data_IF_632482810145
#
_entry.id   IF_632482810145
#
_cell.length_a   1.000
_cell.length_b   1.000
_cell.length_c   1.000
_cell.angle_alpha   90.00
_cell.angle_beta   90.00
_cell.angle_gamma   90.00
#
_symmetry.space_group_name_H-M   'P 1'
#
loop_
_entity.id
_entity.type
_entity.pdbx_description
1 polymer ?
#
# COMPACT_ATOMS: atom_id res chain seq x y z
N UNK A 1 -7.23 -1.81 37.18
CA UNK A 1 -8.15 -1.67 36.03
C UNK A 1 -7.99 -0.69 34.36
N UNK A 2 -7.26 0.40 34.82
CA UNK A 2 -7.39 1.46 33.48
C UNK A 2 -6.45 1.03 32.17
N UNK A 3 -5.95 -0.48 32.30
CA UNK A 3 -4.61 -0.40 31.29
C UNK A 3 -4.68 -1.26 30.10
N UNK A 4 -5.69 -2.52 30.98
CA UNK A 4 -6.66 -3.46 29.95
C UNK A 4 -7.87 -2.94 29.67
N UNK A 5 -8.71 -2.25 29.72
CA UNK A 5 -9.66 -2.12 29.44
C UNK A 5 -9.92 -0.73 28.06
N UNK A 6 -8.37 0.11 28.48
CA UNK A 6 -7.95 0.87 26.91
C UNK A 6 -7.64 0.12 26.11
N UNK A 7 -6.61 -0.79 26.16
CA UNK A 7 -6.18 -1.88 25.08
C UNK A 7 -7.71 -2.78 24.60
N UNK A 8 -8.15 -2.95 25.55
CA UNK A 8 -9.45 -3.53 24.85
C UNK A 8 -10.72 -2.78 23.52
N UNK A 9 -10.88 -1.28 24.14
CA UNK A 9 -11.44 -0.50 23.31
C UNK A 9 -10.84 -0.08 22.30
N UNK A 10 -9.29 -0.21 21.90
CA UNK A 10 -8.75 0.66 21.18
C UNK A 10 -8.81 -0.76 19.77
N UNK A 11 -8.63 -2.24 20.37
CA UNK A 11 -8.69 -3.39 19.73
C UNK A 11 -9.95 -3.31 18.92
N UNK A 12 -11.24 -2.80 20.06
CA UNK A 12 -12.76 -3.35 19.44
C UNK A 12 -12.86 -2.07 18.73
N UNK A 13 -11.67 -1.14 18.25
CA UNK A 13 -12.40 0.66 17.77
C UNK A 13 -11.92 -0.42 16.20
N UNK A 14 -10.33 -0.80 16.35
CA UNK A 14 -9.80 -1.38 14.96
C UNK A 14 -10.43 -2.45 14.31
N UNK A 15 -11.24 -3.49 15.06
CA UNK A 15 -12.05 -4.47 14.39
C UNK A 15 -13.22 -3.49 13.58
N UNK A 16 -13.85 -2.20 14.41
CA UNK A 16 -14.99 -2.01 13.86
C UNK A 16 -14.64 -1.12 12.73
N UNK A 17 -12.93 -0.39 12.63
CA UNK A 17 -12.85 -0.15 11.17
C UNK A 17 -12.34 -0.20 10.18
N UNK A 18 -12.02 -1.60 10.54
CA UNK A 18 -11.73 -2.79 9.24
C UNK A 18 -12.72 -3.40 8.62
N UNK A 19 -14.23 -3.17 9.21
CA UNK A 19 -14.96 -3.13 7.96
C UNK A 19 -15.75 -4.35 7.25
N UNK A 20 -16.30 -5.18 8.30
CA UNK A 20 -17.21 -5.88 8.44
C UNK A 20 -17.73 -6.48 9.92
N UNK A 21 -18.62 -5.32 10.23
CA UNK A 21 -19.46 -5.64 11.17
C UNK A 21 -20.93 -5.78 11.26
N UNK A 22 -21.40 -7.18 10.85
CA UNK A 22 -22.50 -7.54 10.63
C UNK A 22 -23.31 -7.31 12.21
N UNK A 23 -24.46 -6.76 12.52
CA UNK A 23 -25.18 -6.35 13.69
C UNK A 23 -25.53 -7.50 14.86
N UNK A 24 -25.14 -8.78 14.13
CA UNK A 24 -25.22 -10.22 14.87
C UNK A 24 -23.78 -9.91 15.96
N UNK A 25 -22.78 -9.45 15.15
CA UNK A 25 -21.18 -9.34 15.92
C UNK A 25 -21.22 -8.53 17.19
N UNK A 26 -22.10 -7.07 16.95
CA UNK A 26 -22.45 -6.30 17.93
C UNK A 26 -22.94 -6.40 19.55
N UNK A 27 -23.95 -7.83 18.95
CA UNK A 27 -24.74 -8.03 20.13
C UNK A 27 -24.69 -9.56 21.11
N UNK A 28 -23.32 -9.94 20.43
CA UNK A 28 -22.57 -10.90 20.89
C UNK A 28 -21.32 -10.39 21.58
N UNK A 29 -21.16 -9.38 21.45
CA UNK A 29 -19.40 -8.42 22.54
C UNK A 29 -20.64 -7.75 23.63
N UNK A 30 -21.72 -7.34 23.28
CA UNK A 30 -22.30 -6.77 24.50
C UNK A 30 -22.74 -7.49 25.82
N UNK A 31 -23.37 -8.59 25.16
CA UNK A 31 -23.73 -9.71 26.46
C UNK A 31 -22.23 -10.88 26.67
N UNK A 32 -20.89 -10.48 26.50
CA UNK A 32 -19.99 -11.22 26.81
C UNK A 32 -18.91 -9.99 27.97
N UNK A 33 -19.26 -8.85 27.34
CA UNK A 33 -18.57 -7.81 28.08
C UNK A 33 -19.12 -6.97 28.86
N UNK A 34 -20.38 -7.16 29.13
CA UNK A 34 -22.03 -6.05 30.14
C UNK A 34 -21.74 -4.55 29.44
N UNK A 35 -20.80 -4.17 28.37
CA UNK A 35 -20.96 -2.39 28.35
C UNK A 35 -21.82 -2.17 27.55
N UNK A 36 -22.63 -1.35 27.17
CA UNK A 36 -23.42 -0.78 26.79
C UNK A 36 -23.03 0.08 25.38
N UNK A 37 -23.11 -0.23 24.22
CA UNK A 37 -22.53 0.14 23.11
C UNK A 37 -22.92 1.40 23.08
N UNK A 38 -24.40 1.70 23.40
CA UNK A 38 -25.30 2.67 23.35
C UNK A 38 -24.31 4.53 23.18
N UNK A 39 -23.09 4.10 23.96
CA UNK A 39 -23.00 5.45 24.14
C UNK A 39 -21.47 5.08 23.28
N UNK A 40 -20.82 4.87 22.35
CA UNK A 40 -20.04 4.79 21.51
C UNK A 40 -20.24 5.54 20.31
N UNK A 41 -21.62 5.46 19.61
CA UNK A 41 -22.08 5.59 18.62
C UNK A 41 -22.79 7.32 18.44
N UNK A 42 -23.03 7.91 19.54
CA UNK A 42 -22.95 9.26 20.30
C UNK A 42 -21.76 9.94 19.52
N UNK A 43 -20.55 9.71 19.92
CA UNK A 43 -18.94 10.49 20.17
C UNK A 43 -18.64 10.42 18.85
N UNK A 44 -18.86 9.49 17.84
CA UNK A 44 -18.36 9.74 16.43
C UNK A 44 -19.01 11.10 15.64
N UNK A 45 -19.90 11.89 16.46
CA UNK A 45 -20.76 12.64 15.61
C UNK A 45 -19.97 14.09 16.34
N UNK A 46 -19.37 13.91 17.67
CA UNK A 46 -19.15 15.58 18.22
C UNK A 46 -17.40 15.76 18.06
N UNK A 47 -17.00 14.37 17.25
CA UNK A 47 -15.82 15.06 16.90
C UNK A 47 -15.21 14.94 15.26
N UNK A 48 -15.79 15.02 14.52
CA UNK A 48 -15.34 15.36 13.51
C UNK A 48 -15.36 16.94 13.43
N UNK A 49 -14.77 17.71 13.14
CA UNK A 49 -14.64 18.61 13.11
C UNK A 49 -15.30 19.04 12.02
N UNK A 50 -16.71 20.20 11.87
CA UNK A 50 -17.21 20.21 10.60
C UNK A 50 -16.72 21.13 9.46
N UNK A 51 -16.07 20.56 8.52
CA UNK A 51 -15.65 20.81 7.42
C UNK A 51 -17.35 21.33 6.57
N UNK A 52 -17.96 21.91 7.43
CA UNK A 52 -19.44 22.49 6.73
C UNK A 52 -19.82 23.71 7.34
N UNK A 53 -19.15 24.57 7.21
CA UNK A 53 -19.39 26.22 7.47
C UNK A 53 -18.24 26.83 6.91
N UNK A 54 -17.46 27.05 5.90
CA UNK A 54 -16.82 28.23 5.17
C UNK A 54 -17.00 28.51 4.07
N UNK A 55 -18.59 29.24 3.61
CA UNK A 55 -18.72 29.84 2.56
C UNK A 55 -18.11 31.36 2.87
N UNK A 56 -16.89 31.20 2.32
CA UNK A 56 -16.31 32.42 1.19
C UNK A 56 -16.51 32.29 0.15
N UNK A 57 -17.05 32.83 -0.88
CA UNK A 57 -17.60 32.89 -2.38
C UNK A 57 -15.88 32.91 -2.69
N UNK A 58 -14.85 32.64 -2.65
CA UNK A 58 -13.88 32.50 -3.07
C UNK A 58 -14.00 31.72 -4.68
N UNK A 59 -13.94 32.50 -5.52
CA UNK A 59 -13.94 32.23 -6.84
C UNK A 59 -13.39 30.97 -7.53
N UNK A 60 -13.71 29.60 -7.09
CA UNK A 60 -12.76 28.57 -7.36
C UNK A 60 -13.79 28.38 -8.86
N UNK A 61 -13.34 28.83 -10.12
CA UNK A 61 -13.98 28.17 -10.88
C UNK A 61 -14.33 27.01 -11.21
N UNK A 62 -15.47 27.01 -11.64
CA UNK A 62 -16.13 25.64 -11.94
C UNK A 62 -16.37 25.15 -13.29
N UNK A 63 -15.06 24.54 -13.20
CA UNK A 63 -14.39 24.41 -15.10
C UNK A 63 -14.02 22.77 -14.20
N UNK A 64 -14.88 21.94 -14.14
CA UNK A 64 -14.92 20.13 -14.49
C UNK A 64 -15.85 19.66 -13.50
N UNK A 65 -17.00 18.96 -14.45
CA UNK A 65 -17.98 18.09 -13.51
C UNK A 65 -16.76 16.84 -13.21
N UNK A 66 -16.95 16.49 -11.61
CA UNK A 66 -16.77 15.02 -11.33
C UNK A 66 -17.83 15.28 -10.21
N UNK A 67 -18.69 14.24 -10.44
CA UNK A 67 -20.03 14.12 -9.26
C UNK A 67 -19.44 14.11 -7.67
N UNK A 68 -19.89 14.28 -6.71
CA UNK A 68 -19.66 14.06 -5.45
C UNK A 68 -18.97 12.73 -5.44
N UNK A 69 -19.67 11.66 -6.22
CA UNK A 69 -19.34 10.29 -5.85
C UNK A 69 -17.54 9.74 -6.46
N UNK A 70 -17.19 10.61 -7.33
CA UNK A 70 -15.97 9.94 -7.39
C UNK A 70 -14.95 10.57 -6.64
N UNK A 71 -15.55 12.19 -5.77
CA UNK A 71 -14.30 13.01 -5.09
C UNK A 71 -14.38 11.86 -4.07
N UNK A 72 -15.07 10.96 -3.90
CA UNK A 72 -15.82 10.22 -2.01
C UNK A 72 -14.51 8.81 -2.87
N UNK A 73 -14.63 8.59 -3.86
CA UNK A 73 -13.78 7.05 -4.43
C UNK A 73 -12.13 7.57 -4.19
N UNK A 74 -12.05 8.83 -4.79
CA UNK A 74 -10.41 9.43 -5.00
C UNK A 74 -9.95 9.66 -3.50
N UNK A 75 -10.65 10.40 -2.60
CA UNK A 75 -10.47 10.63 -1.39
C UNK A 75 -10.25 9.23 -0.58
N UNK A 76 -10.68 8.07 -1.05
CA UNK A 76 -10.69 6.67 -0.71
C UNK A 76 -9.31 6.56 -0.90
N UNK A 77 -9.06 6.53 -2.03
CA UNK A 77 -7.62 5.88 -2.61
C UNK A 77 -6.67 6.66 -1.96
N UNK A 78 -6.70 8.03 -2.18
CA UNK A 78 -5.92 8.71 -1.27
C UNK A 78 -5.26 8.63 -0.55
N UNK A 79 -6.62 8.08 1.16
CA UNK A 79 -6.19 7.99 2.25
C UNK A 79 -5.77 6.50 2.59
N UNK A 80 -5.51 5.62 1.86
CA UNK A 80 -4.92 4.15 1.59
C UNK A 80 -3.71 4.40 0.94
N UNK A 81 -3.05 5.37 0.34
CA UNK A 81 -1.79 5.61 -0.48
C UNK A 81 -0.66 5.40 0.37
N UNK A 82 -0.32 6.49 1.62
CA UNK A 82 0.65 6.43 2.28
C UNK A 82 0.79 5.25 2.98
N UNK A 83 -0.05 4.13 3.35
CA UNK A 83 -0.11 2.87 3.88
C UNK A 83 0.38 2.23 2.62
N UNK A 84 -0.11 2.00 1.72
CA UNK A 84 0.88 1.44 0.66
C UNK A 84 1.64 1.81 0.42
N UNK A 85 2.34 2.74 0.42
CA UNK A 85 3.91 3.47 0.45
C UNK A 85 4.64 2.65 1.59
N UNK A 86 4.40 2.79 2.49
CA UNK A 86 4.89 2.32 3.60
C UNK A 86 5.33 1.00 3.89
N UNK A 87 4.39 -0.06 3.36
CA UNK A 87 3.90 -1.23 2.59
C UNK A 87 5.35 -1.72 1.77
N UNK A 88 5.36 -0.88 0.65
CA UNK A 88 6.24 -1.25 -0.59
C UNK A 88 7.76 -0.80 0.00
N UNK A 89 7.91 -0.22 1.09
CA UNK A 89 9.29 -0.29 2.27
C UNK A 89 9.58 -1.56 2.65
N UNK A 90 9.17 -2.46 3.22
CA UNK A 90 8.69 -3.80 3.88
C UNK A 90 8.96 -4.68 2.75
N UNK A 91 8.15 -3.91 1.68
CA UNK A 91 8.23 -5.52 0.57
C UNK A 91 10.03 -5.32 0.17
N UNK A 92 10.59 -3.99 -0.09
CA UNK A 92 11.64 -3.95 -0.74
C UNK A 92 12.73 -4.58 0.46
N UNK A 93 12.56 -4.61 1.53
CA UNK A 93 13.41 -4.91 2.87
C UNK A 93 13.34 -6.98 2.57
N UNK A 94 12.39 -6.96 2.25
CA UNK A 94 11.93 -8.70 2.00
C UNK A 94 12.71 -9.46 0.57
N UNK A 95 12.60 -8.27 -0.39
CA UNK A 95 13.26 -9.04 -1.57
C UNK A 95 14.77 -8.62 -1.62
N UNK A 96 15.38 -7.72 -0.76
CA UNK A 96 16.45 -7.39 -0.23
C UNK A 96 17.19 -9.08 0.90
N UNK A 97 16.45 -8.74 1.86
CA UNK A 97 16.74 -9.96 2.49
C UNK A 97 16.82 -11.56 1.78
N UNK A 98 16.14 -12.11 0.69
CA UNK A 98 16.41 -12.61 -0.16
C UNK A 98 17.24 -12.74 -1.18
N UNK A 99 17.86 -11.56 -1.68
CA UNK A 99 18.63 -11.19 -2.54
C UNK A 99 20.24 -11.66 -1.74
N UNK A 100 20.26 -11.33 -0.63
CA UNK A 100 22.06 -10.90 0.11
C UNK A 100 22.22 -12.69 0.82
N UNK A 101 21.38 -13.78 0.58
CA UNK A 101 21.63 -15.07 0.65
C UNK A 101 22.45 -15.33 -0.95
N UNK A 102 23.82 -16.10 -0.56
CA UNK A 102 24.12 -16.58 -2.14
C UNK A 102 23.72 -17.57 -2.25
N UNK A 103 23.58 -17.93 -3.42
CA UNK A 103 22.45 -19.16 -4.00
C UNK A 103 23.31 -20.61 -3.68
N UNK A 104 24.79 -19.99 -3.63
CA UNK A 104 25.80 -21.34 -3.44
C UNK A 104 25.77 -21.92 -2.17
N UNK A 105 25.23 -21.24 -1.05
CA UNK A 105 25.00 -21.61 0.92
C UNK A 105 23.54 -22.24 0.61
N UNK A 106 22.15 -22.09 -0.67
CA UNK A 106 21.44 -22.45 -0.26
C UNK A 106 21.41 -24.23 -1.22
N UNK A 107 22.06 -25.08 0.32
CA UNK A 107 22.55 -26.26 0.16
C UNK A 107 21.98 -27.01 0.89
N UNK A 108 21.75 -28.76 0.51
CA UNK A 108 21.05 -29.17 1.20
C UNK A 108 22.51 -29.85 2.57
N UNK A 109 23.26 -29.14 2.65
CA UNK A 109 24.55 -29.36 3.48
C UNK A 109 23.74 -28.22 4.59
N UNK A 110 23.11 -27.49 4.30
CA UNK A 110 22.63 -26.22 5.63
C UNK A 110 21.03 -26.15 5.31
N UNK A 111 20.19 -27.57 6.11
CA UNK A 111 18.79 -27.64 6.03
C UNK A 111 18.02 -26.31 6.50
N UNK A 112 18.55 -25.39 7.57
CA UNK A 112 18.42 -24.66 8.36
C UNK A 112 18.16 -23.04 7.14
N UNK A 113 19.32 -23.03 6.74
CA UNK A 113 19.58 -21.72 5.42
C UNK A 113 18.04 -22.06 4.85
N UNK A 114 18.04 -23.28 4.22
CA UNK A 114 17.18 -23.72 3.04
C UNK A 114 15.67 -23.36 3.43
N UNK A 115 15.22 -23.77 4.49
CA UNK A 115 14.15 -23.69 4.87
C UNK A 115 13.90 -22.38 5.47
N UNK A 116 14.44 -21.26 6.13
CA UNK A 116 14.43 -19.89 6.01
C UNK A 116 14.11 -18.99 5.22
N UNK A 117 15.34 -19.54 3.91
CA UNK A 117 14.51 -18.81 2.69
C UNK A 117 13.66 -19.42 1.73
N UNK A 118 13.00 -20.71 1.75
CA UNK A 118 11.88 -21.04 1.47
C UNK A 118 10.99 -20.13 2.11
N UNK A 119 10.74 -19.89 3.44
CA UNK A 119 9.83 -19.34 4.19
C UNK A 119 9.74 -17.86 4.21
N UNK A 120 11.10 -17.46 4.04
CA UNK A 120 11.34 -15.93 3.22
C UNK A 120 10.60 -15.80 2.10
N UNK A 121 10.62 -16.54 0.71
CA UNK A 121 10.19 -16.34 -0.75
C UNK A 121 8.72 -16.68 -0.61
N UNK A 122 8.10 -17.47 0.22
CA UNK A 122 6.97 -17.92 0.38
C UNK A 122 6.19 -16.76 0.80
N UNK A 123 6.72 -16.25 1.93
CA UNK A 123 6.58 -15.09 2.74
C UNK A 123 5.97 -13.66 1.58
N UNK A 124 7.15 -13.40 0.65
CA UNK A 124 7.08 -12.35 -0.17
C UNK A 124 5.95 -12.77 -1.13
N UNK A 125 6.21 -13.77 -1.78
CA UNK A 125 5.32 -14.52 -2.81
C UNK A 125 3.35 -13.79 -2.27
N UNK A 126 3.10 -13.99 -0.73
CA UNK A 126 2.36 -14.15 -0.08
C UNK A 126 2.02 -12.34 -0.39
N UNK A 127 2.75 -11.73 0.14
CA UNK A 127 2.65 -10.01 -0.03
C UNK A 127 1.75 -9.61 -1.56
N UNK A 128 2.98 -10.22 -2.45
CA UNK A 128 2.74 -9.76 -3.66
C UNK A 128 1.52 -10.10 -4.30
N UNK A 129 0.74 -11.67 -3.86
CA UNK A 129 -0.99 -11.82 -3.91
C UNK A 129 -1.67 -10.73 -3.36
N UNK A 130 -1.20 -10.30 -1.97
CA UNK A 130 -1.84 -9.64 -1.57
C UNK A 130 -2.12 -7.70 -2.08
N UNK A 131 -1.03 -7.40 -2.02
CA UNK A 131 -0.65 -6.16 -3.62
C UNK A 131 -1.72 -6.46 -4.61
N UNK A 132 -2.05 -7.40 -5.35
CA UNK A 132 -2.59 -7.18 -6.72
C UNK A 132 -4.24 -7.38 -6.26
N UNK A 133 -5.03 -8.31 -4.92
CA UNK A 133 -6.18 -8.41 -4.59
C UNK A 133 -6.16 -6.35 -3.83
N UNK A 134 -5.78 -5.61 -3.34
CA UNK A 134 -5.91 -4.12 -3.40
C UNK A 134 -5.59 -3.69 -4.55
N UNK A 135 -5.20 -3.85 -5.98
CA UNK A 135 -5.32 -3.61 -7.01
C UNK A 135 -3.60 -2.27 -6.65
N UNK A 136 -2.96 -2.35 -6.30
CA UNK A 136 -1.17 -2.79 -6.48
C UNK A 136 -0.74 -3.49 -7.40
N UNK A 137 0.04 -2.89 -8.44
CA UNK A 137 0.31 -3.35 -9.87
C UNK A 137 1.92 -3.04 -9.92
N UNK A 138 2.97 -4.50 -10.09
CA UNK A 138 3.95 -3.97 -10.08
C UNK A 138 4.07 -3.33 -11.44
N UNK A 139 5.46 -2.53 -11.32
CA UNK A 139 5.60 -1.23 -12.94
C UNK A 139 7.08 -2.07 -13.06
N UNK A 140 7.57 -2.81 -14.08
CA UNK A 140 8.64 -3.32 -13.68
C UNK A 140 9.07 -3.47 -15.33
N UNK A 141 9.60 -2.10 -16.31
CA UNK A 141 9.47 -1.60 -17.38
C UNK A 141 10.96 -1.87 -18.08
N UNK A 142 11.62 -3.36 -17.68
CA UNK A 142 12.63 -4.04 -18.54
C UNK A 142 12.67 -4.39 -19.87
N UNK A 143 13.66 -3.60 -20.56
CA UNK A 143 13.37 -3.12 -22.38
C UNK A 143 12.11 -2.79 -22.92
N UNK A 144 11.46 -2.19 -22.06
CA UNK A 144 10.46 -1.23 -22.55
C UNK A 144 10.47 0.45 -22.68
N UNK A 145 10.37 0.74 -23.68
CA UNK A 145 10.60 2.60 -23.50
C UNK A 145 10.21 3.57 -22.64
N UNK A 146 10.95 4.05 -22.04
CA UNK A 146 11.39 5.34 -21.20
C UNK A 146 9.96 5.80 -20.84
N UNK A 147 9.26 6.15 -19.75
CA UNK A 147 7.69 6.93 -20.05
C UNK A 147 7.90 7.81 -18.53
N UNK A 148 8.33 8.66 -18.70
CA UNK A 148 8.17 9.97 -17.51
C UNK A 148 7.33 9.89 -16.42
N UNK A 149 5.91 9.32 -17.04
CA UNK A 149 4.71 9.48 -15.89
C UNK A 149 5.11 8.40 -15.02
N UNK A 150 5.68 7.57 -15.48
CA UNK A 150 5.85 6.01 -14.58
C UNK A 150 6.93 5.27 -14.07
N UNK A 151 8.23 6.06 -14.98
CA UNK A 151 9.63 5.80 -14.40
C UNK A 151 10.17 6.86 -14.45
N UNK A 152 11.35 6.56 -13.60
CA UNK A 152 12.50 8.17 -12.93
C UNK A 152 13.68 7.00 -13.12
N UNK A 153 14.13 8.25 -14.50
CA UNK A 153 15.87 7.85 -15.10
C UNK A 153 16.69 8.19 -14.17
N UNK A 154 17.61 7.25 -13.28
CA UNK A 154 18.48 7.21 -12.42
C UNK A 154 19.79 7.57 -13.67
N UNK A 155 20.10 7.29 -14.39
CA UNK A 155 21.68 6.87 -15.17
C UNK A 155 21.02 7.07 -16.27
N UNK A 156 21.99 7.07 -17.38
CA UNK A 156 22.01 6.30 -18.90
C UNK A 156 23.34 5.74 -19.18
N UNK A 157 23.25 4.28 -20.01
CA UNK A 157 23.93 3.98 -20.02
C UNK A 157 24.31 3.38 -21.51
N UNK A 158 25.69 3.15 -21.98
CA UNK A 158 25.69 2.50 -23.42
C UNK A 158 25.61 1.04 -23.08
N UNK A 159 24.54 0.57 -24.05
CA UNK A 159 24.63 -0.75 -24.06
C UNK A 159 24.29 -1.28 -25.42
N UNK A 160 25.25 -1.75 -25.97
CA UNK A 160 25.15 -2.46 -27.48
C UNK A 160 24.09 -3.10 -27.84
N UNK A 161 23.35 -2.72 -28.93
CA UNK A 161 21.84 -3.71 -29.60
C UNK A 161 20.68 -3.19 -28.92
N UNK A 162 20.31 -1.99 -28.09
CA UNK A 162 19.24 -1.47 -27.41
C UNK A 162 19.21 0.07 -28.14
N UNK A 163 17.73 0.18 -28.45
CA UNK A 163 17.46 1.80 -28.71
C UNK A 163 17.49 2.68 -27.54
N UNK A 164 17.68 3.88 -28.12
CA UNK A 164 18.29 4.94 -27.20
C UNK A 164 17.24 5.05 -26.58
N UNK A 165 16.85 5.42 -25.79
CA UNK A 165 16.01 5.71 -24.51
C UNK A 165 15.03 4.20 -24.10
N UNK A 166 16.01 3.42 -24.40
CA UNK A 166 15.25 1.59 -23.91
C UNK A 166 16.17 2.05 -22.18
N UNK A 167 14.19 0.72 -21.49
CA UNK A 167 15.29 0.81 -19.98
C UNK A 167 16.14 -0.28 -20.39
N UNK A 168 17.09 -0.37 -19.94
CA UNK A 168 17.79 -1.38 -19.89
C UNK A 168 18.65 -2.10 -18.24
N UNK A 169 17.97 -1.51 -17.55
CA UNK A 169 18.24 -1.46 -15.84
C UNK A 169 17.30 -1.04 -15.05
N UNK A 170 16.24 -1.60 -14.58
CA UNK A 170 15.84 -1.33 -13.32
C UNK A 170 16.30 -1.63 -12.07
N UNK A 171 16.49 -0.75 -11.06
CA UNK A 171 17.16 -0.64 -10.08
C UNK A 171 15.98 -0.74 -8.97
N UNK A 172 14.92 -0.63 -9.30
CA UNK A 172 13.93 -0.65 -7.80
C UNK A 172 12.59 -0.79 -8.79
N UNK A 173 11.91 -1.53 -8.32
CA UNK A 173 10.50 -2.14 -9.05
C UNK A 173 9.46 -1.05 -8.63
N UNK A 174 8.80 -0.33 -9.76
CA UNK A 174 7.49 0.80 -9.25
C UNK A 174 6.41 -0.04 -9.43
N UNK A 175 5.34 0.71 -8.26
CA UNK A 175 3.85 0.50 -8.43
C UNK A 175 2.83 1.58 -8.25
N UNK A 176 1.82 0.95 -9.46
CA UNK A 176 1.12 1.79 -9.39
C UNK A 176 -0.62 1.30 -8.58
N UNK A 177 -1.18 2.08 -7.91
CA UNK A 177 -2.93 1.52 -7.20
C UNK A 177 -3.64 2.23 -8.21
N UNK A 178 -4.26 1.08 -9.09
CA UNK A 178 -5.19 1.09 -9.35
C UNK A 178 -4.45 1.81 -11.16
N UNK A 179 -4.93 3.22 -11.10
CA UNK A 179 -4.55 4.58 -12.14
C UNK A 179 -3.30 5.27 -11.71
N UNK A 180 -3.33 5.15 -10.38
CA UNK A 180 -2.61 6.32 -9.55
C UNK A 180 -0.85 5.61 -9.78
N UNK A 181 -0.08 6.37 -10.08
CA UNK A 181 1.51 5.84 -9.30
C UNK A 181 1.59 6.27 -7.73
N UNK A 182 1.92 5.59 -7.19
CA UNK A 182 2.49 5.43 -5.77
C UNK A 182 3.78 5.84 -5.90
N UNK A 183 4.83 5.21 -6.17
CA UNK A 183 6.37 4.75 -6.53
C UNK A 183 6.28 4.73 -7.82
N UNK A 184 7.29 5.78 -8.73
CA UNK A 184 8.05 5.36 -9.79
C UNK A 184 9.46 4.03 -9.93
N UNK A 185 8.89 3.73 -11.06
CA UNK A 185 10.18 2.66 -10.96
C UNK A 185 11.62 3.43 -11.79
N UNK A 186 12.49 3.55 -10.86
CA UNK A 186 13.73 3.98 -10.96
C UNK A 186 14.40 2.75 -11.74
N UNK A 187 15.06 3.75 -13.24
CA UNK A 187 15.64 2.94 -14.21
C UNK A 187 17.29 3.73 -14.73
N UNK A 188 17.74 2.85 -15.18
CA UNK A 188 18.63 3.02 -16.29
C UNK A 188 18.53 3.11 -17.39
N UNK A 189 18.32 4.04 -18.45
CA UNK A 189 18.07 4.21 -20.09
C UNK A 189 19.03 3.81 -20.80
N UNK A 190 19.20 3.52 -22.02
CA UNK A 190 20.12 3.28 -23.10
C UNK A 190 20.53 4.33 -23.61
N UNK A 191 21.55 5.02 -23.96
CA UNK A 191 22.07 6.17 -24.95
C UNK A 191 22.58 5.62 -26.19
N UNK A 192 21.72 4.03 -26.95
CA UNK A 192 22.34 3.44 -28.16
C UNK A 192 23.78 3.21 -27.77
#
# INVERSE_FOLDING_TARGET
VGAVEKKMFLFCLLVVAVGEASKANLRKFEEMTGLSTRNLASRKQDGIPDIVDTNKPDKIELTNGKTTRTRFEDAKIYGIQSFCKDLLEVADVLSKATECVPKEEIKDSNPHLKNLFEGLSMTEAQLQKVFKRHGLTEVNPLNEKFNPNLHEALFQQEVEGSEPGTVVVVSKIGYKLHERVIRPALVGVSKG
#
